data_IF_919935391457
#
_entry.id   IF_919935391457
#
_cell.length_a   1.000
_cell.length_b   1.000
_cell.length_c   1.000
_cell.angle_alpha   90.00
_cell.angle_beta   90.00
_cell.angle_gamma   90.00
#
_symmetry.space_group_name_H-M   'P 1'
#
loop_
_entity.id
_entity.type
_entity.pdbx_description
1 polymer ?
2 polymer ?
3 non-polymer ?
4 non-polymer ?
5 non-polymer ?
6 non-polymer ?
7 water ?
#
# COMPACT_ATOMS: atom_id res chain seq x y z
N UNK A 1 -9.29 -3.41 4.23
CA UNK A 1 -8.41 -2.36 3.66
C UNK A 1 -7.01 -2.88 3.41
N UNK A 2 -6.11 -1.96 3.10
CA UNK A 2 -4.81 -2.33 2.55
C UNK A 2 -3.91 -2.96 3.59
N UNK A 3 -4.05 -2.58 4.85
CA UNK A 3 -3.19 -3.16 5.88
C UNK A 3 -3.61 -4.63 6.11
N UNK A 4 -4.90 -4.86 6.28
CA UNK A 4 -5.40 -6.22 6.37
C UNK A 4 -5.02 -7.04 5.13
N UNK A 5 -5.13 -6.44 3.95
CA UNK A 5 -4.89 -7.16 2.70
C UNK A 5 -3.44 -7.54 2.47
N UNK A 6 -2.52 -6.64 2.83
CA UNK A 6 -1.14 -6.66 2.36
C UNK A 6 -0.09 -6.76 3.44
N UNK A 7 -0.47 -6.79 4.71
CA UNK A 7 0.53 -6.88 5.77
C UNK A 7 0.69 -8.26 6.40
N UNK A 8 -0.21 -9.20 6.09
CA UNK A 8 -0.03 -10.60 6.54
C UNK A 8 0.39 -11.47 5.38
N UNK A 9 -0.37 -11.42 4.31
CA UNK A 9 0.04 -12.01 3.04
C UNK A 9 0.55 -10.91 2.12
N UNK A 10 1.49 -11.27 1.26
CA UNK A 10 2.16 -10.33 0.37
C UNK A 10 1.28 -9.89 -0.80
N UNK A 11 1.37 -8.62 -1.18
CA UNK A 11 0.62 -8.07 -2.31
C UNK A 11 1.54 -7.81 -3.49
N UNK A 12 1.04 -8.10 -4.69
CA UNK A 12 1.75 -7.77 -5.90
C UNK A 12 1.62 -6.28 -6.18
N UNK A 13 2.54 -5.78 -6.99
CA UNK A 13 2.44 -4.40 -7.44
C UNK A 13 1.14 -4.20 -8.21
N UNK A 14 0.63 -5.25 -8.86
CA UNK A 14 -0.63 -5.15 -9.58
C UNK A 14 -1.77 -4.92 -8.64
N UNK A 15 -1.81 -5.63 -7.51
CA UNK A 15 -2.82 -5.39 -6.46
C UNK A 15 -2.75 -3.97 -5.87
N UNK A 16 -1.54 -3.45 -5.71
CA UNK A 16 -1.39 -2.12 -5.16
C UNK A 16 -1.95 -1.05 -6.09
N UNK A 17 -1.94 -1.30 -7.39
CA UNK A 17 -2.54 -0.34 -8.34
C UNK A 17 -3.99 0.01 -8.06
N UNK A 18 -4.72 -0.85 -7.35
CA UNK A 18 -6.12 -0.56 -6.99
C UNK A 18 -6.27 0.68 -6.14
N UNK A 19 -5.22 1.03 -5.39
CA UNK A 19 -5.28 2.16 -4.49
C UNK A 19 -4.82 3.46 -5.12
N UNK A 20 -4.38 3.41 -6.37
CA UNK A 20 -4.01 4.62 -7.12
C UNK A 20 -5.27 5.42 -7.41
N UNK A 21 -5.14 6.74 -7.46
CA UNK A 21 -6.29 7.63 -7.68
C UNK A 21 -6.71 7.51 -9.11
N UNK B 1 0.62 -4.10 17.05
CA UNK B 1 0.40 -3.01 16.06
C UNK B 1 1.70 -2.52 15.43
N UNK B 2 2.84 -2.80 16.05
CA UNK B 2 4.13 -2.36 15.52
C UNK B 2 4.37 -2.95 14.12
N UNK B 3 4.10 -4.23 13.93
CA UNK B 3 4.37 -4.83 12.63
C UNK B 3 3.56 -4.18 11.53
N UNK B 4 2.33 -3.82 11.85
CA UNK B 4 1.46 -3.18 10.88
C UNK B 4 1.97 -1.76 10.57
N UNK B 5 2.47 -1.05 11.59
CA UNK B 5 3.07 0.26 11.39
C UNK B 5 4.28 0.19 10.45
N UNK B 6 5.15 -0.78 10.67
CA UNK B 6 6.33 -0.94 9.83
C UNK B 6 5.90 -1.27 8.39
N UNK B 7 4.96 -2.20 8.25
CA UNK B 7 4.45 -2.60 6.93
C UNK B 7 3.83 -1.41 6.17
N UNK B 8 3.03 -0.61 6.85
CA UNK B 8 2.38 0.55 6.26
C UNK B 8 3.37 1.53 5.66
N UNK B 9 4.49 1.73 6.34
CA UNK B 9 5.55 2.61 5.82
C UNK B 9 6.03 2.14 4.43
N UNK B 10 6.24 0.83 4.28
CA UNK B 10 6.63 0.26 3.01
C UNK B 10 5.52 0.28 1.97
N UNK B 11 4.27 0.13 2.42
CA UNK B 11 3.13 0.16 1.49
C UNK B 11 3.06 1.51 0.84
N UNK B 12 3.22 2.57 1.62
CA UNK B 12 3.10 3.93 1.06
C UNK B 12 4.26 4.25 0.12
N UNK B 13 5.45 3.74 0.41
CA UNK B 13 6.55 3.95 -0.52
C UNK B 13 6.32 3.23 -1.85
N UNK B 14 5.74 2.03 -1.80
CA UNK B 14 5.43 1.28 -3.01
C UNK B 14 4.33 1.95 -3.80
N UNK B 15 3.28 2.42 -3.13
CA UNK B 15 2.18 3.11 -3.82
C UNK B 15 2.71 4.35 -4.52
N UNK B 16 3.64 5.06 -3.87
CA UNK B 16 4.20 6.27 -4.49
C UNK B 16 4.81 5.93 -5.84
N UNK B 17 5.60 4.86 -5.89
CA UNK B 17 6.26 4.47 -7.13
C UNK B 17 5.31 3.88 -8.15
N UNK B 18 4.41 3.02 -7.70
CA UNK B 18 3.48 2.31 -8.61
C UNK B 18 2.55 3.33 -9.27
N UNK B 19 2.07 4.29 -8.49
CA UNK B 19 0.96 5.16 -8.94
C UNK B 19 1.43 6.37 -9.72
N UNK B 20 2.69 6.78 -9.57
CA UNK B 20 3.25 7.85 -10.37
C UNK B 20 2.42 9.12 -10.28
N UNK B 21 2.22 9.75 -11.44
CA UNK B 21 1.44 10.97 -11.55
C UNK B 21 -0.01 10.91 -11.02
N UNK B 22 -0.61 9.72 -10.95
CA UNK B 22 -1.97 9.59 -10.45
C UNK B 22 -2.09 9.89 -8.98
N UNK B 23 -1.01 9.63 -8.22
CA UNK B 23 -1.10 9.63 -6.79
C UNK B 23 -1.97 8.51 -6.25
N UNK B 24 -2.27 8.55 -4.97
CA UNK B 24 -3.02 7.48 -4.32
C UNK B 24 -3.74 7.94 -3.08
N UNK B 25 -4.67 7.10 -2.61
CA UNK B 25 -5.43 7.36 -1.40
C UNK B 25 -5.05 6.25 -0.42
N UNK B 26 -4.33 6.60 0.64
CA UNK B 26 -3.95 5.66 1.69
C UNK B 26 -4.88 5.77 2.88
N UNK B 27 -5.49 4.65 3.26
CA UNK B 27 -6.22 4.60 4.54
C UNK B 27 -5.94 3.22 5.14
N UNK B 28 -5.59 3.12 6.41
CA UNK B 28 -5.22 1.80 6.95
C UNK B 28 -6.38 0.81 6.92
X LIG C 1 3.27 -5.79 0.74
X LIG C 1 3.77 -5.39 -0.46
X LIG C 1 4.60 -4.29 -0.57
X LIG C 1 4.93 -3.56 0.57
X LIG C 1 4.40 -3.95 1.80
X LIG C 1 3.57 -5.05 1.90
X LIG C 1 5.13 -3.91 -1.92
X LIG C 1 2.46 -6.84 0.82
X LIG D 1 -9.30 -2.68 23.02
X LIG D 1 -10.67 -3.40 23.07
X LIG D 1 -10.54 -4.86 22.76
X LIG D 1 -9.60 -5.23 21.63
X LIG D 1 -8.26 -4.48 21.74
X LIG D 1 -7.42 -4.83 20.50
X LIG D 1 -7.64 1.25 6.89
X LIG D 1 -8.75 0.31 6.68
X LIG D 1 -9.23 -0.19 8.02
X LIG D 1 -9.62 0.92 8.95
X LIG D 1 -10.96 0.59 9.56
X LIG D 1 -11.53 1.85 10.17
X LIG D 1 -11.28 1.84 11.58
X LIG D 1 -12.09 1.21 12.41
X LIG D 1 -13.04 0.52 12.04
X LIG D 1 -11.79 1.43 13.87
X LIG D 1 -11.73 0.11 14.64
X LIG D 1 -10.99 0.29 15.96
X LIG D 1 -11.81 1.19 16.87
X LIG D 1 -10.64 -1.04 16.63
X LIG D 1 -9.77 -1.96 15.74
X LIG D 1 -9.84 -1.02 17.93
X LIG D 1 -10.58 -0.67 19.21
X LIG D 1 -8.62 -0.10 17.77
X LIG D 1 -9.43 -2.49 18.02
X LIG D 1 -8.89 -2.82 16.62
X LIG D 1 -8.53 -2.85 19.20
X LIG D 1 -8.05 -4.32 19.18
X LIG D 1 -9.28 -2.49 20.49
X LIG D 1 -9.72 -1.01 20.42
X LIG D 1 -8.51 -2.95 21.74
X LIG D 1 -7.23 -2.10 21.88
X LIG D 1 -11.22 -5.73 23.32
X LIG D 1 -9.85 0.95 5.87
X LIG D 1 -10.80 0.26 5.47
X LIG D 1 -9.78 2.15 5.62
X LIG E 1 11.00 -1.47 7.30
X LIG F 1 10.31 -3.26 8.38
#
# INVERSE_FOLDING_TARGET
GIVEQCCTSICSLYQLENYCN
FVNQHLCGSHLVEALYLVCGERGFFYTPK
CRS C1 C2 C3 C4 C5 C6 C7 O1
UZ9 C1 C2 C3 C4 C5 C6 N CA CB CG CD CE NZ C24 O2 C23 C22 C20 C21 C17 C16 C13 C12 C18 C14 C15 C8 C7 C9 C11 C10 C19 O1 C O OXT
ZN ZN
CL CL
#
